data_IF_108271896516
#
_entry.id   IF_108271896516
#
_cell.length_a   1.000
_cell.length_b   1.000
_cell.length_c   1.000
_cell.angle_alpha   90.00
_cell.angle_beta   90.00
_cell.angle_gamma   90.00
#
_symmetry.space_group_name_H-M   'P 1'
#
loop_
_entity.id
_entity.type
_entity.pdbx_description
1 polymer ?
#
# COMPACT_ATOMS: atom_id res chain seq x y z
N UNK A 1 -26.18 -12.85 18.27
CA UNK A 1 -25.91 -11.66 18.87
C UNK A 1 -26.51 -11.07 19.08
N UNK A 2 -26.92 -10.83 20.45
CA UNK A 2 -27.64 -9.71 20.87
C UNK A 2 -27.63 -7.90 20.40
N UNK A 3 -28.45 -7.46 20.24
CA UNK A 3 -28.84 -6.01 20.06
C UNK A 3 -28.12 -5.09 21.13
N UNK A 4 -27.56 -4.79 20.36
CA UNK A 4 -26.74 -3.58 21.54
C UNK A 4 -26.84 -2.18 21.14
N UNK A 5 -27.87 -1.53 22.36
CA UNK A 5 -28.05 -0.11 22.01
C UNK A 5 -27.21 1.22 22.65
N UNK A 6 -26.39 2.12 21.61
CA UNK A 6 -25.96 2.96 22.83
C UNK A 6 -26.43 4.84 22.70
N UNK A 7 -26.68 5.72 23.52
CA UNK A 7 -26.81 6.73 23.06
C UNK A 7 -26.08 7.50 22.72
N UNK A 8 -26.56 8.37 21.81
CA UNK A 8 -25.68 9.14 21.07
C UNK A 8 -25.44 10.50 22.07
N UNK A 9 -25.15 10.52 23.07
CA UNK A 9 -24.94 11.56 24.06
C UNK A 9 -23.71 12.11 23.78
N UNK A 10 -22.28 11.04 23.39
CA UNK A 10 -21.09 11.37 23.01
C UNK A 10 -20.93 12.23 21.67
N UNK A 11 -21.96 12.25 20.67
CA UNK A 11 -22.49 13.02 19.56
C UNK A 11 -23.19 14.41 20.48
N UNK A 12 -23.20 14.60 21.47
CA UNK A 12 -24.73 15.45 21.69
C UNK A 12 -25.94 15.86 21.51
N UNK A 13 -26.16 14.18 21.37
CA UNK A 13 -27.50 13.85 20.36
C UNK A 13 -28.49 13.29 21.73
N UNK A 14 -28.47 13.61 22.74
CA UNK A 14 -28.75 12.75 24.17
C UNK A 14 -30.18 12.32 24.19
N UNK A 15 -31.16 12.57 22.87
CA UNK A 15 -32.81 12.32 22.35
C UNK A 15 -32.77 11.17 21.49
N UNK A 16 -31.71 10.59 21.39
CA UNK A 16 -31.12 9.69 19.91
C UNK A 16 -30.07 8.63 20.78
N UNK A 17 -30.67 6.94 20.45
CA UNK A 17 -29.54 6.06 20.47
C UNK A 17 -29.61 5.35 18.86
N UNK A 18 -28.63 4.17 18.96
CA UNK A 18 -28.56 3.71 18.07
C UNK A 18 -28.12 2.37 18.61
N UNK A 19 -28.80 1.41 17.71
CA UNK A 19 -27.88 -0.16 17.89
C UNK A 19 -26.67 -0.74 16.99
N UNK A 20 -26.45 -1.90 17.82
CA UNK A 20 -24.95 -2.00 16.73
C UNK A 20 -25.30 -2.65 15.38
N UNK A 21 -26.68 -2.66 14.98
CA UNK A 21 -27.01 -3.21 13.59
C UNK A 21 -27.98 -2.33 13.03
N UNK A 22 -27.47 -0.52 13.34
CA UNK A 22 -27.71 0.60 12.60
C UNK A 22 -29.26 1.01 12.70
N UNK A 23 -30.04 0.37 13.70
CA UNK A 23 -31.49 1.09 13.94
C UNK A 23 -31.18 2.04 14.54
N UNK A 24 -31.72 3.26 14.34
CA UNK A 24 -31.57 4.37 14.67
C UNK A 24 -33.03 4.73 15.93
N UNK A 25 -33.03 5.28 17.51
CA UNK A 25 -34.03 5.09 18.09
C UNK A 25 -33.90 6.93 18.48
N UNK A 26 -35.00 7.08 18.57
CA UNK A 26 -35.98 8.97 19.38
C UNK A 26 -36.31 8.72 20.60
N UNK A 27 -36.43 8.92 21.73
CA UNK A 27 -36.52 9.09 22.87
C UNK A 27 -37.90 10.50 22.92
N UNK A 28 -38.47 10.25 23.78
CA UNK A 28 -39.72 10.87 24.11
C UNK A 28 -39.18 11.91 25.25
N UNK A 29 -39.64 13.36 25.12
CA UNK A 29 -39.21 14.35 25.90
C UNK A 29 -40.09 14.71 27.18
N UNK A 30 -40.22 14.76 27.96
CA UNK A 30 -41.03 14.92 28.90
C UNK A 30 -40.40 16.50 29.41
N UNK A 31 -41.89 17.68 29.07
CA UNK A 31 -41.69 19.11 29.51
C UNK A 31 -42.38 18.85 31.38
N UNK A 32 -41.47 19.55 31.84
CA UNK A 32 -42.46 19.25 33.58
C UNK A 32 -42.18 20.64 33.88
N UNK A 33 -43.48 21.22 34.78
CA UNK A 33 -43.41 22.84 35.23
C UNK A 33 -43.36 22.56 36.67
N UNK A 34 -42.32 23.08 37.29
CA UNK A 34 -42.42 22.98 39.06
C UNK A 34 -41.78 24.70 39.10
N UNK A 35 -43.04 24.77 40.05
CA UNK A 35 -42.32 26.33 40.29
C UNK A 35 -41.41 27.23 39.70
N UNK A 36 -42.12 27.95 38.56
CA UNK A 36 -41.19 28.88 37.54
C UNK A 36 -40.32 28.39 37.01
N UNK A 37 -39.75 27.28 37.17
CA UNK A 37 -38.40 26.16 36.44
C UNK A 37 -39.42 25.89 35.07
N UNK A 38 -38.54 26.10 34.13
CA UNK A 38 -39.37 24.75 32.56
C UNK A 38 -38.22 23.78 32.21
N UNK A 39 -38.44 22.47 32.45
CA UNK A 39 -37.49 21.61 32.62
C UNK A 39 -37.58 20.53 31.41
N UNK A 40 -36.79 20.04 30.50
CA UNK A 40 -37.01 18.79 29.44
C UNK A 40 -36.14 18.11 30.26
N UNK A 41 -36.67 16.68 30.38
CA UNK A 41 -35.78 15.28 30.34
C UNK A 41 -36.20 14.40 29.74
N UNK A 42 -35.29 13.54 28.95
CA UNK A 42 -35.48 12.59 27.48
C UNK A 42 -35.94 11.26 28.59
N UNK A 43 -36.86 10.66 28.22
CA UNK A 43 -37.38 9.51 28.80
C UNK A 43 -36.78 8.30 27.97
N UNK A 44 -35.39 7.74 28.05
CA UNK A 44 -34.43 7.32 27.34
C UNK A 44 -35.27 5.62 27.63
N UNK A 45 -36.77 5.21 28.12
CA UNK A 45 -37.53 3.82 28.17
C UNK A 45 -37.99 3.67 26.81
N UNK A 46 -38.66 4.68 26.36
CA UNK A 46 -39.58 4.87 25.41
C UNK A 46 -38.79 5.28 23.82
N UNK A 47 -38.74 4.00 22.94
CA UNK A 47 -37.89 3.93 21.63
C UNK A 47 -38.81 3.73 20.56
N UNK A 48 -38.94 4.87 19.84
CA UNK A 48 -39.19 5.42 18.04
C UNK A 48 -38.64 5.43 17.53
N UNK A 49 -38.55 4.35 16.34
CA UNK A 49 -37.46 4.04 15.30
C UNK A 49 -37.73 4.90 14.33
N UNK A 50 -36.51 5.52 14.17
CA UNK A 50 -36.63 7.02 13.37
C UNK A 50 -35.73 6.18 11.85
N UNK A 51 -36.38 6.61 10.71
CA UNK A 51 -36.93 6.14 9.02
C UNK A 51 -35.49 7.06 8.29
N UNK A 52 -34.99 6.30 7.98
CA UNK A 52 -33.38 6.64 7.34
C UNK A 52 -33.94 7.50 5.65
N UNK A 53 -33.09 8.83 5.73
CA UNK A 53 -33.37 9.01 4.13
C UNK A 53 -33.99 8.30 3.08
N UNK A 54 -34.60 8.14 2.26
CA UNK A 54 -34.73 7.45 1.13
C UNK A 54 -34.12 8.57 -0.21
N UNK A 55 -33.24 7.66 -0.80
CA UNK A 55 -32.26 8.36 -1.88
C UNK A 55 -33.05 7.67 -3.20
N UNK A 56 -32.84 8.17 -4.22
CA UNK A 56 -33.80 7.71 -5.68
C UNK A 56 -32.63 6.97 -6.60
N UNK A 57 -31.33 6.37 -5.50
CA UNK A 57 -30.56 5.23 -6.06
C UNK A 57 -30.16 3.95 -5.04
N UNK A 58 -29.24 2.95 -5.59
CA UNK A 58 -29.36 1.96 -4.50
C UNK A 58 -28.16 1.86 -4.37
N UNK A 59 -27.01 3.03 -4.32
CA UNK A 59 -25.61 2.62 -4.87
C UNK A 59 -24.97 3.99 -3.47
N UNK A 60 -25.98 4.61 -2.49
CA UNK A 60 -25.76 5.76 -1.72
C UNK A 60 -25.78 5.24 -0.63
N UNK A 61 -25.08 5.53 0.54
CA UNK A 61 -24.85 5.10 1.70
C UNK A 61 -26.21 5.51 2.21
N UNK A 62 -26.28 4.78 3.85
CA UNK A 62 -28.22 5.08 4.33
C UNK A 62 -27.62 6.23 5.37
N UNK A 63 -28.87 7.44 4.91
CA UNK A 63 -28.48 8.50 5.99
C UNK A 63 -29.80 8.70 6.48
N UNK A 64 -29.81 9.56 7.66
CA UNK A 64 -30.85 9.58 8.74
C UNK A 64 -30.33 11.43 9.41
N UNK A 65 -31.76 11.95 10.10
CA UNK A 65 -32.06 13.18 10.14
C UNK A 65 -31.96 13.07 11.54
N UNK A 66 -30.76 13.93 12.00
CA UNK A 66 -31.04 14.23 13.64
C UNK A 66 -31.63 15.83 14.24
N UNK A 67 -32.36 16.21 14.74
CA UNK A 67 -32.88 17.32 15.25
C UNK A 67 -31.93 17.52 16.91
N UNK A 68 -31.45 18.86 16.55
CA UNK A 68 -30.79 19.58 17.80
C UNK A 68 -30.89 21.15 17.55
N UNK A 69 -31.58 21.29 19.00
CA UNK A 69 -32.09 22.62 19.43
C UNK A 69 -32.76 23.52 17.73
N UNK A 70 -33.67 22.90 16.99
CA UNK A 70 -33.95 23.48 15.52
C UNK A 70 -33.16 23.29 14.78
N UNK A 71 -32.13 22.65 14.43
CA UNK A 71 -30.94 22.77 13.90
C UNK A 71 -31.45 21.12 13.18
N UNK A 72 -31.23 20.87 11.70
CA UNK A 72 -31.21 19.55 10.93
C UNK A 72 -29.49 19.03 11.14
N UNK A 73 -29.60 18.27 11.33
CA UNK A 73 -28.35 17.46 10.51
C UNK A 73 -28.88 15.71 10.14
N UNK A 74 -27.59 15.46 9.24
CA UNK A 74 -28.10 14.60 8.41
C UNK A 74 -26.19 13.83 8.61
N UNK A 75 -26.79 12.71 8.82
CA UNK A 75 -25.40 11.82 9.12
C UNK A 75 -25.79 10.42 8.19
N UNK A 76 -24.80 10.21 8.21
CA UNK A 76 -24.08 8.26 7.84
C UNK A 76 -24.53 7.31 8.88
N UNK A 77 -25.53 6.48 8.33
CA UNK A 77 -25.95 5.65 9.77
C UNK A 77 -24.85 4.32 10.02
N UNK A 78 -23.76 4.03 9.24
CA UNK A 78 -22.65 3.07 9.03
C UNK A 78 -21.61 4.45 9.57
N UNK A 79 -21.82 5.14 9.78
CA UNK A 79 -20.61 6.62 10.52
C UNK A 79 -20.92 5.77 11.81
N UNK A 80 -22.33 6.38 12.29
CA UNK A 80 -23.03 6.30 13.86
C UNK A 80 -22.90 5.38 14.47
N UNK A 81 -23.09 3.66 14.06
CA UNK A 81 -22.53 2.85 14.26
C UNK A 81 -21.61 2.27 14.62
N UNK A 82 -20.28 2.72 13.47
CA UNK A 82 -19.27 2.33 14.02
C UNK A 82 -18.43 3.63 15.55
N UNK A 83 -18.84 4.92 15.08
CA UNK A 83 -18.67 5.58 15.70
C UNK A 83 -19.09 5.10 17.17
N UNK A 84 -20.06 4.36 17.49
CA UNK A 84 -20.83 3.93 19.10
C UNK A 84 -19.79 2.49 19.30
N UNK A 85 -20.04 1.42 18.33
CA UNK A 85 -19.60 0.25 18.74
C UNK A 85 -18.06 -0.33 18.01
N UNK A 86 -17.43 0.64 17.14
CA UNK A 86 -16.02 -0.21 16.65
C UNK A 86 -15.01 1.01 17.04
N UNK A 87 -14.25 0.30 17.98
CA UNK A 87 -13.23 0.64 18.36
C UNK A 87 -12.23 1.50 17.20
N UNK A 88 -11.17 2.88 17.38
CA UNK A 88 -11.24 3.88 16.61
C UNK A 88 -9.48 4.36 16.77
N UNK A 89 -8.73 3.40 17.41
CA UNK A 89 -7.37 3.74 18.06
C UNK A 89 -6.66 4.69 17.65
N UNK A 90 -6.62 4.35 15.87
CA UNK A 90 -6.11 5.77 14.85
C UNK A 90 -6.32 6.63 14.24
N UNK A 91 -7.57 6.76 15.11
CA UNK A 91 -8.27 8.55 14.64
C UNK A 91 -8.50 8.50 13.33
N UNK A 92 -8.79 7.22 12.62
CA UNK A 92 -9.43 7.36 11.18
C UNK A 92 -10.69 7.98 10.85
N UNK A 93 -11.26 8.61 9.73
CA UNK A 93 -12.44 9.60 9.32
C UNK A 93 -13.29 8.95 8.06
N UNK A 94 -12.64 7.64 8.03
CA UNK A 94 -13.94 6.97 6.66
C UNK A 94 -14.31 5.42 7.38
N UNK A 95 -15.40 4.96 6.72
CA UNK A 95 -16.20 3.68 6.89
C UNK A 95 -15.82 2.70 5.71
N UNK A 96 -15.05 1.92 5.92
CA UNK A 96 -15.42 0.51 5.28
C UNK A 96 -16.39 -0.66 5.54
N UNK A 97 -17.18 -1.51 3.87
CA UNK A 97 -17.82 -2.26 4.50
C UNK A 97 -17.16 -3.68 3.80
N UNK A 98 -16.80 -4.53 5.20
CA UNK A 98 -16.27 -5.75 4.76
C UNK A 98 -17.02 -6.79 3.83
N UNK A 99 -18.00 -6.66 3.50
CA UNK A 99 -18.80 -7.61 2.53
C UNK A 99 -19.08 -6.62 1.35
N UNK A 100 -18.83 -5.05 1.32
CA UNK A 100 -19.17 -4.69 0.12
C UNK A 100 -20.85 -4.49 0.09
N UNK A 101 -21.54 -4.53 1.42
CA UNK A 101 -22.65 -4.22 1.04
C UNK A 101 -23.29 -2.93 2.14
N UNK A 102 -23.62 -2.39 0.91
CA UNK A 102 -24.13 -0.87 1.75
C UNK A 102 -25.38 -1.31 2.67
N UNK A 103 -26.07 -1.90 2.33
CA UNK A 103 -27.12 -2.05 3.22
C UNK A 103 -26.84 -2.99 4.74
N UNK A 104 -25.09 -3.54 4.55
CA UNK A 104 -25.23 -4.68 6.06
C UNK A 104 -24.33 -3.75 7.22
N UNK A 105 -24.95 -2.82 7.45
CA UNK A 105 -25.20 -1.95 8.60
C UNK A 105 -24.30 -2.52 10.20
N UNK A 106 -24.36 -3.93 9.95
CA UNK A 106 -23.80 -4.50 11.79
C UNK A 106 -22.61 -3.69 11.88
N UNK A 107 -22.42 -3.35 13.06
CA UNK A 107 -20.50 -2.99 13.45
C UNK A 107 -19.49 -4.08 13.51
N UNK A 108 -19.55 -5.53 12.86
CA UNK A 108 -18.93 -6.08 12.91
C UNK A 108 -18.72 -6.30 11.29
N UNK A 109 -19.57 -5.75 10.20
CA UNK A 109 -19.22 -5.42 9.33
C UNK A 109 -18.30 -4.06 8.42
N UNK A 110 -18.55 -3.38 9.68
CA UNK A 110 -17.74 -2.00 9.62
C UNK A 110 -16.54 -1.74 10.01
N UNK A 111 -15.14 -1.17 8.87
CA UNK A 111 -14.24 -0.57 9.89
C UNK A 111 -13.77 0.68 9.40
N UNK A 112 -13.21 1.08 10.41
CA UNK A 112 -12.38 2.46 10.52
C UNK A 112 -10.93 2.42 8.97
N UNK A 113 -11.41 3.35 7.81
CA UNK A 113 -10.36 3.67 7.15
C UNK A 113 -9.86 4.88 6.57
N UNK A 114 -9.33 5.64 5.94
CA UNK A 114 -9.06 7.11 5.04
C UNK A 114 -9.22 6.41 3.36
N UNK A 115 -10.57 7.35 3.15
CA UNK A 115 -10.85 7.11 1.95
C UNK A 115 -10.07 7.44 0.97
N UNK A 116 -9.66 9.07 1.11
CA UNK A 116 -9.07 9.38 0.16
C UNK A 116 -7.87 8.52 0.03
N UNK A 117 -7.48 7.26 0.46
CA UNK A 117 -5.95 6.93 -0.04
C UNK A 117 -6.51 5.58 -0.24
N UNK A 118 -7.26 5.11 -0.19
CA UNK A 118 -7.88 3.59 -0.40
C UNK A 118 -8.13 3.64 -1.50
N UNK A 119 -7.05 2.19 -2.51
CA UNK A 119 -7.51 1.48 -3.82
C UNK A 119 -7.98 0.44 -3.79
N UNK A 120 -9.04 0.68 -4.43
CA UNK A 120 -10.00 -1.03 -4.49
C UNK A 120 -9.17 -2.58 -5.23
N UNK A 121 -8.74 -3.04 -4.62
CA UNK A 121 -8.47 -4.52 -4.60
C UNK A 121 -9.01 -4.77 -6.56
N UNK A 122 -7.94 -5.27 -7.13
CA UNK A 122 -8.18 -5.22 -8.49
C UNK A 122 -7.85 -4.06 -9.68
N UNK A 123 -8.05 -2.62 -8.72
CA UNK A 123 -7.67 -1.40 -9.40
C UNK A 123 -6.06 -1.92 -9.79
N UNK A 124 -6.21 -1.44 -11.68
CA UNK A 124 -5.37 -1.48 -12.73
C UNK A 124 -4.84 -0.38 -13.30
N UNK A 125 -3.37 -0.29 -13.27
CA UNK A 125 -3.15 0.59 -14.05
C UNK A 125 -1.76 0.79 -14.87
N UNK A 126 -0.95 1.12 -15.70
CA UNK A 126 0.29 0.79 -16.44
C UNK A 126 1.41 2.07 -15.52
N UNK A 127 2.75 1.61 -14.96
CA UNK A 127 3.49 2.44 -14.64
C UNK A 127 4.13 2.92 -16.41
N UNK A 128 4.73 4.30 -15.90
CA UNK A 128 5.45 5.01 -16.82
C UNK A 128 6.43 4.23 -17.49
N UNK A 129 7.03 3.56 -17.26
CA UNK A 129 7.70 2.09 -18.32
C UNK A 129 6.59 1.41 -19.08
N UNK A 130 5.72 1.41 -18.84
CA UNK A 130 4.61 0.39 -19.40
C UNK A 130 4.33 -0.64 -18.41
N UNK A 131 5.18 -1.29 -17.88
CA UNK A 131 4.34 -2.34 -16.91
C UNK A 131 3.29 -2.16 -16.60
N UNK A 132 2.18 -3.28 -16.48
CA UNK A 132 0.99 -3.18 -15.80
C UNK A 132 1.02 -3.75 -14.29
N UNK A 133 0.01 -3.02 -13.64
CA UNK A 133 0.10 -2.90 -12.29
C UNK A 133 -1.30 -2.99 -11.87
N UNK A 134 -1.92 -4.60 -11.03
CA UNK A 134 -2.83 -4.52 -10.06
C UNK A 134 -2.91 -4.51 -8.86
N UNK A 135 -3.50 -3.71 -7.85
CA UNK A 135 -3.76 -3.54 -6.79
C UNK A 135 -4.38 -5.05 -6.58
N UNK A 136 -3.54 -5.66 -5.61
CA UNK A 136 -3.65 -6.65 -4.83
C UNK A 136 -4.62 -6.82 -3.53
N UNK A 137 -4.11 -5.82 -2.63
CA UNK A 137 -4.66 -5.38 -1.19
C UNK A 137 -3.58 -4.27 -0.57
N UNK A 138 -4.30 -2.92 0.23
CA UNK A 138 -3.27 -2.37 0.69
C UNK A 138 -3.83 -2.66 2.42
N UNK A 139 -3.13 -2.55 3.02
CA UNK A 139 -3.04 -2.36 4.47
C UNK A 139 -2.80 -1.01 4.96
N UNK A 140 -1.95 -0.13 4.93
CA UNK A 140 -1.89 1.08 4.51
C UNK A 140 -1.31 1.98 3.70
N UNK A 141 -1.09 3.31 3.91
CA UNK A 141 -0.26 3.87 2.77
C UNK A 141 0.83 3.72 2.06
N UNK A 142 1.84 2.75 3.05
CA UNK A 142 3.53 2.56 2.71
C UNK A 142 3.13 1.02 2.73
N UNK A 143 2.30 0.34 2.87
CA UNK A 143 2.55 -1.18 2.66
C UNK A 143 1.05 -1.64 1.98
N UNK A 144 1.02 -1.11 0.63
CA UNK A 144 0.49 -1.82 -0.73
C UNK A 144 1.05 -3.27 -1.73
N UNK A 145 0.19 -4.00 -1.44
CA UNK A 145 0.57 -5.54 -2.41
C UNK A 145 0.41 -4.94 -3.73
N UNK A 146 0.62 -5.04 -4.34
CA UNK A 146 0.53 -5.13 -5.90
C UNK A 146 1.14 -6.43 -6.93
N UNK A 147 0.31 -6.88 -8.00
CA UNK A 147 1.00 -7.39 -8.73
C UNK A 147 1.41 -6.55 -9.74
N UNK A 148 2.90 -6.58 -10.22
CA UNK A 148 3.16 -6.00 -11.37
C UNK A 148 4.19 -7.15 -12.40
N UNK A 149 3.65 -6.61 -13.92
CA UNK A 149 3.79 -7.71 -14.90
C UNK A 149 4.48 -6.73 -15.95
N UNK A 150 5.32 -6.95 -16.85
CA UNK A 150 6.28 -6.91 -17.79
C UNK A 150 7.22 -7.85 -18.69
N UNK A 151 6.60 -7.66 -20.02
CA UNK A 151 7.25 -8.31 -21.30
C UNK A 151 8.52 -7.70 -21.49
N UNK A 152 8.65 -6.80 -20.78
CA UNK A 152 10.59 -5.88 -20.51
C UNK A 152 11.29 -6.20 -19.60
N UNK A 153 11.74 -8.04 -19.64
CA UNK A 153 12.50 -7.79 -18.36
C UNK A 153 13.53 -8.86 -18.87
N UNK A 154 14.77 -8.80 -17.31
CA UNK A 154 15.91 -9.44 -17.81
C UNK A 154 15.74 -11.08 -16.48
N UNK A 155 15.88 -11.73 -17.83
CA UNK A 155 15.32 -13.18 -17.27
C UNK A 155 13.63 -13.88 -18.07
N UNK A 156 13.20 -14.60 -17.26
CA UNK A 156 11.93 -15.01 -17.52
C UNK A 156 10.69 -15.11 -16.55
N UNK A 157 10.86 -13.78 -15.60
CA UNK A 157 9.94 -13.77 -14.36
C UNK A 157 9.36 -12.91 -15.19
N UNK A 158 8.21 -12.73 -16.03
CA UNK A 158 7.67 -11.42 -16.15
C UNK A 158 6.27 -10.92 -15.18
N UNK A 159 5.93 -11.50 -14.20
CA UNK A 159 5.30 -11.32 -12.76
C UNK A 159 5.39 -11.36 -12.15
N UNK A 160 5.47 -10.36 -10.99
CA UNK A 160 6.21 -10.83 -9.30
C UNK A 160 4.96 -9.60 -8.33
N UNK A 161 5.01 -10.11 -7.29
CA UNK A 161 3.91 -9.49 -6.32
C UNK A 161 4.89 -8.65 -5.71
N UNK A 162 5.06 -7.20 -5.39
CA UNK A 162 5.90 -6.27 -4.95
C UNK A 162 4.73 -5.89 -3.74
N UNK A 163 5.47 -5.45 -2.79
CA UNK A 163 5.12 -4.24 -1.54
C UNK A 163 5.52 -2.91 -1.88
N UNK A 164 4.74 -2.15 -2.25
CA UNK A 164 4.65 -0.09 -2.07
C UNK A 164 4.14 0.57 -1.72
N UNK A 165 4.54 1.87 -1.74
CA UNK A 165 3.49 2.72 -1.37
C UNK A 165 2.53 3.44 -2.11
N UNK A 166 1.26 3.70 -1.16
CA UNK A 166 0.97 4.57 -2.17
C UNK A 166 0.83 5.72 -3.04
N UNK A 167 1.78 6.44 -2.20
CA UNK A 167 2.80 7.78 -3.27
C UNK A 167 3.32 6.70 -4.53
N UNK A 168 4.03 5.57 -4.40
CA UNK A 168 4.29 5.21 -5.69
C UNK A 168 3.28 4.80 -7.02
N UNK A 169 2.34 4.62 -6.29
CA UNK A 169 0.85 4.03 -6.97
C UNK A 169 0.66 5.54 -7.67
N UNK A 170 0.18 6.16 -6.81
CA UNK A 170 -0.64 7.38 -7.45
C UNK A 170 0.37 8.20 -8.51
N UNK A 171 1.61 8.22 -8.31
CA UNK A 171 2.79 8.85 -8.82
C UNK A 171 3.04 7.95 -10.11
N UNK A 172 2.85 6.61 -10.31
CA UNK A 172 2.73 5.44 -11.63
C UNK A 172 4.52 5.34 -11.38
N UNK A 173 4.87 5.67 -10.36
CA UNK A 173 6.73 5.49 -10.60
C UNK A 173 7.27 4.09 -10.26
N UNK A 174 6.19 3.50 -10.10
CA UNK A 174 6.66 1.75 -9.73
C UNK A 174 7.76 0.91 -10.92
N UNK A 175 8.20 0.30 -10.53
CA UNK A 175 9.68 -0.49 -11.68
C UNK A 175 9.12 -2.08 -11.94
N UNK A 176 9.31 -2.80 -12.66
CA UNK A 176 9.50 -3.90 -12.63
C UNK A 176 10.79 -4.53 -11.63
N UNK A 177 11.00 -5.32 -10.79
CA UNK A 177 12.40 -5.55 -10.09
C UNK A 177 13.46 -6.12 -10.86
N UNK A 178 13.09 -6.58 -11.98
CA UNK A 178 14.03 -7.36 -13.41
C UNK A 178 13.51 -6.72 -14.48
N UNK A 179 13.43 -5.80 -14.29
CA UNK A 179 13.39 -4.41 -15.78
C UNK A 179 14.77 -3.94 -15.44
N UNK A 180 14.89 -3.95 -17.15
CA UNK A 180 16.76 -3.86 -17.26
C UNK A 180 16.74 -1.98 -17.45
N UNK A 181 17.05 -1.53 -15.75
CA UNK A 181 17.04 -0.57 -15.73
C UNK A 181 18.51 0.10 -15.64
N UNK A 182 19.67 -0.72 -15.37
CA UNK A 182 20.95 -0.23 -15.37
C UNK A 182 21.13 -0.47 -16.54
N UNK A 183 21.84 0.88 -17.22
CA UNK A 183 22.62 0.80 -18.51
C UNK A 183 21.85 0.10 -19.46
N UNK A 184 20.72 -0.27 -19.35
CA UNK A 184 19.53 -0.17 -20.42
C UNK A 184 19.88 -1.94 -20.48
N UNK A 185 20.49 -2.66 -19.52
CA UNK A 185 20.66 -4.27 -19.28
C UNK A 185 20.61 -5.19 -18.37
N UNK A 186 21.39 -3.94 -17.09
CA UNK A 186 20.74 -4.83 -15.52
C UNK A 186 20.01 -4.30 -15.21
N UNK A 187 19.58 -5.92 -14.17
CA UNK A 187 18.42 -5.22 -13.34
C UNK A 187 18.74 -5.74 -11.71
N UNK A 188 17.92 -4.80 -11.17
CA UNK A 188 18.18 -4.96 -9.69
C UNK A 188 17.99 -6.28 -9.14
N UNK A 189 16.73 -6.98 -9.57
CA UNK A 189 16.33 -8.19 -8.79
C UNK A 189 15.76 -7.98 -7.71
N UNK A 190 15.44 -8.99 -7.00
CA UNK A 190 14.83 -9.02 -5.72
C UNK A 190 15.67 -10.45 -4.93
N UNK A 191 15.95 -9.59 -3.75
CA UNK A 191 16.88 -10.09 -2.38
C UNK A 191 17.27 -8.97 -1.87
N UNK A 192 18.00 -9.80 -0.96
CA UNK A 192 18.86 -8.68 -0.03
C UNK A 192 19.95 -8.01 0.23
N UNK A 193 20.65 -8.11 -1.12
CA UNK A 193 21.54 -7.07 -1.67
C UNK A 193 21.25 -5.53 -1.70
N UNK A 194 21.65 -4.21 -0.94
CA UNK A 194 21.54 -2.90 -1.59
C UNK A 194 22.61 -2.53 -2.12
N UNK A 195 21.84 -1.35 -3.10
CA UNK A 195 22.48 -0.46 -4.02
C UNK A 195 22.99 0.40 -3.47
N UNK A 196 23.11 1.10 -2.44
CA UNK A 196 22.96 2.15 -1.33
C UNK A 196 23.59 1.78 0.38
N UNK A 197 23.77 2.51 0.60
CA UNK A 197 23.86 2.20 1.99
C UNK A 197 23.51 4.03 2.76
N UNK A 198 23.76 4.61 4.06
CA UNK A 198 23.50 5.60 4.77
C UNK A 198 24.53 5.70 5.42
N UNK A 199 25.59 6.73 5.23
CA UNK A 199 26.76 7.02 5.97
C UNK A 199 26.60 8.68 6.64
N UNK A 200 26.36 8.89 7.22
CA UNK A 200 26.21 10.56 8.14
C UNK A 200 25.43 10.89 7.18
N UNK A 201 23.85 10.53 7.38
CA UNK A 201 23.08 11.35 6.52
C UNK A 201 23.14 11.23 5.06
N UNK A 202 24.53 10.51 4.42
CA UNK A 202 25.03 10.86 3.08
C UNK A 202 24.49 9.28 2.14
N UNK A 203 23.58 9.52 1.19
CA UNK A 203 23.89 8.17 0.40
C UNK A 203 25.02 7.85 -0.19
N UNK A 204 25.66 6.50 -0.42
CA UNK A 204 26.93 6.11 -0.56
C UNK A 204 26.39 5.12 -1.68
N UNK A 205 26.63 4.75 -2.60
CA UNK A 205 26.57 3.70 -3.56
C UNK A 205 27.37 2.70 -2.44
N UNK A 206 26.57 1.24 -2.92
CA UNK A 206 27.21 -0.09 -2.06
C UNK A 206 29.02 0.04 -3.52
N UNK A 207 30.20 -0.51 -2.50
CA UNK A 207 30.76 -0.97 -3.96
C UNK A 207 30.67 -1.92 -4.51
N UNK A 208 30.36 -2.99 -3.88
CA UNK A 208 30.15 -4.07 -4.93
C UNK A 208 28.99 -3.66 -6.44
N UNK A 209 27.76 -3.21 -5.91
CA UNK A 209 26.80 -2.56 -6.60
C UNK A 209 27.83 -1.42 -8.25
N UNK A 210 28.82 -0.76 -7.59
CA UNK A 210 29.49 -0.07 -8.48
C UNK A 210 30.28 -0.47 -9.11
N UNK A 211 30.95 -1.89 -9.15
CA UNK A 211 31.69 -2.27 -9.51
C UNK A 211 30.89 -3.40 -10.64
N UNK A 212 29.96 -3.72 -10.53
CA UNK A 212 28.99 -4.09 -11.20
C UNK A 212 28.15 -3.43 -12.09
N UNK A 213 28.01 -2.18 -11.77
CA UNK A 213 27.37 -1.06 -12.57
C UNK A 213 28.24 -0.50 -13.73
N UNK A 214 30.05 -0.73 -13.76
CA UNK A 214 31.22 -0.24 -14.21
C UNK A 214 31.12 -1.16 -15.23
N UNK A 215 31.09 -2.53 -14.87
CA UNK A 215 31.08 -3.99 -15.69
C UNK A 215 30.25 -3.62 -16.48
N UNK A 216 29.21 -3.62 -16.31
CA UNK A 216 27.79 -3.14 -17.79
C UNK A 216 28.37 -2.12 -18.70
N UNK A 217 28.57 -1.18 -17.68
CA UNK A 217 28.77 0.22 -18.53
C UNK A 217 30.13 -0.28 -20.16
N UNK A 218 30.89 -0.77 -19.45
CA UNK A 218 31.84 -0.90 -20.42
C UNK A 218 31.54 -2.11 -21.25
N UNK A 219 31.03 -2.76 -20.90
CA UNK A 219 30.27 -3.72 -22.16
C UNK A 219 29.07 -3.31 -23.51
N UNK A 220 28.28 -2.37 -22.25
CA UNK A 220 27.68 -1.90 -23.05
C UNK A 220 27.22 -0.62 -23.46
N UNK A 221 27.79 0.13 -22.64
CA UNK A 221 27.53 1.70 -23.13
C UNK A 221 28.82 2.35 -23.91
N UNK A 222 30.32 1.96 -23.57
CA UNK A 222 31.48 2.62 -23.85
C UNK A 222 32.06 1.11 -25.04
N UNK A 223 31.13 1.71 -26.12
CA UNK A 223 32.11 1.10 -27.29
C UNK A 223 33.16 1.49 -28.41
N UNK A 224 33.84 2.63 -27.85
CA UNK A 224 35.28 3.27 -28.05
C UNK A 224 36.25 2.22 -27.45
N UNK A 225 35.99 1.60 -26.35
CA UNK A 225 37.09 0.22 -25.84
C UNK A 225 37.12 -0.64 -26.81
N UNK A 226 38.30 -0.34 -27.78
CA UNK A 226 38.26 -1.76 -28.81
C UNK A 226 38.63 -3.38 -27.85
N UNK A 227 39.20 -3.07 -26.58
CA UNK A 227 39.50 -4.16 -25.46
C UNK A 227 37.91 -4.63 -25.10
N UNK A 228 36.60 -4.31 -25.40
CA UNK A 228 35.60 -4.34 -24.62
C UNK A 228 34.60 -4.99 -25.56
N UNK A 229 35.20 -4.69 -26.75
CA UNK A 229 33.93 -4.63 -27.90
C UNK A 229 33.99 -6.13 -28.19
N UNK A 230 32.46 -6.89 -28.19
CA UNK A 230 32.13 -8.32 -28.50
C UNK A 230 32.47 -8.91 -27.11
N UNK A 231 32.47 -8.29 -25.82
CA UNK A 231 32.25 -8.73 -24.47
C UNK A 231 31.03 -9.24 -24.21
N UNK A 232 30.64 -10.28 -23.87
CA UNK A 232 29.40 -11.11 -23.27
C UNK A 232 29.33 -11.12 -22.00
N UNK A 233 28.68 -10.37 -20.96
CA UNK A 233 28.07 -10.72 -19.69
C UNK A 233 26.98 -11.84 -19.98
N UNK A 234 27.11 -12.64 -18.57
CA UNK A 234 25.90 -13.71 -18.59
C UNK A 234 24.66 -13.33 -18.46
N UNK A 235 23.47 -13.96 -18.58
CA UNK A 235 22.43 -13.40 -18.25
C UNK A 235 21.69 -13.36 -16.76
N UNK A 236 23.01 -14.08 -16.10
CA UNK A 236 22.76 -14.63 -14.80
C UNK A 236 23.31 -13.07 -13.70
N UNK A 237 24.57 -12.06 -15.04
CA UNK A 237 25.29 -11.66 -14.13
C UNK A 237 24.83 -10.05 -14.33
N UNK A 238 23.54 -10.22 -15.40
CA UNK A 238 22.91 -8.64 -15.67
C UNK A 238 21.93 -8.73 -14.74
N UNK A 239 21.67 -9.76 -13.51
CA UNK A 239 21.28 -9.31 -12.23
C UNK A 239 21.69 -8.84 -11.22
N UNK A 240 21.64 -8.35 -10.55
CA UNK A 240 22.33 -7.25 -9.56
C UNK A 240 22.55 -8.28 -8.14
N UNK A 241 21.45 -8.89 -7.72
CA UNK A 241 21.49 -9.54 -6.71
C UNK A 241 22.49 -11.21 -6.78
N UNK A 242 22.00 -11.30 -8.02
CA UNK A 242 23.06 -13.11 -8.59
C UNK A 242 24.56 -12.52 -8.46
N UNK A 243 25.00 -11.74 -9.19
CA UNK A 243 26.42 -10.76 -9.39
C UNK A 243 26.87 -10.52 -7.71
N UNK A 244 25.59 -10.22 -7.10
CA UNK A 244 26.35 -9.57 -5.67
C UNK A 244 26.43 -10.73 -5.04
N UNK A 245 25.42 -11.58 -4.81
CA UNK A 245 25.32 -12.98 -4.14
C UNK A 245 27.02 -13.65 -4.25
N UNK A 246 27.52 -13.77 -5.64
CA UNK A 246 28.35 -14.21 -6.33
C UNK A 246 29.58 -13.83 -5.65
N UNK A 247 29.71 -12.57 -5.66
CA UNK A 247 31.16 -11.97 -5.13
C UNK A 247 31.04 -12.06 -3.53
N UNK A 248 30.11 -11.95 -3.11
CA UNK A 248 29.53 -11.79 -1.58
C UNK A 248 30.64 -13.05 -1.12
N UNK A 249 30.10 -14.25 -2.16
CA UNK A 249 30.47 -15.87 -1.84
C UNK A 249 32.12 -15.94 -1.89
N UNK A 250 32.40 -15.53 -3.10
CA UNK A 250 34.30 -15.43 -3.58
C UNK A 250 34.83 -14.67 -2.39
N UNK A 251 34.23 -13.46 -1.99
CA UNK A 251 34.82 -12.70 -1.18
C UNK A 251 35.46 -13.41 0.47
N UNK A 252 34.15 -14.72 0.85
CA UNK A 252 34.42 -15.02 2.10
C UNK A 252 35.15 -16.22 2.18
N UNK A 253 35.09 -16.96 0.80
CA UNK A 253 36.13 -18.00 -0.02
C UNK A 253 37.66 -17.97 0.18
N UNK A 254 37.88 -16.96 -0.17
CA UNK A 254 39.50 -15.89 -0.25
C UNK A 254 39.51 -15.12 0.78
N UNK A 255 39.18 -15.06 1.53
CA UNK A 255 39.59 -13.98 3.07
C UNK A 255 39.46 -12.38 2.17
N UNK A 256 38.90 -12.16 1.49
CA UNK A 256 39.08 -10.65 0.70
C UNK A 256 38.15 -10.17 1.62
N UNK A 257 38.75 -8.85 2.14
CA UNK A 257 37.80 -7.90 3.08
C UNK A 257 37.96 -6.49 2.13
N UNK A 258 38.79 -6.44 0.90
CA UNK A 258 38.32 -5.33 0.20
C UNK A 258 38.40 -5.70 -1.43
N UNK A 259 37.68 -5.03 -1.89
CA UNK A 259 37.12 -5.27 -3.76
C UNK A 259 38.58 -4.30 -4.45
N UNK A 260 39.44 -3.68 -3.55
CA UNK A 260 40.33 -2.88 -4.07
C UNK A 260 41.33 -3.48 -4.90
N UNK A 261 41.69 -4.71 -4.18
CA UNK A 261 42.73 -6.02 -4.89
C UNK A 261 41.85 -6.69 -5.60
N UNK A 262 40.70 -6.46 -5.57
CA UNK A 262 40.02 -7.54 -6.56
C UNK A 262 39.16 -6.99 -8.00
N UNK A 263 39.87 -7.82 -9.17
CA UNK A 263 39.39 -7.69 -10.29
C UNK A 263 38.84 -8.65 -10.29
N UNK A 264 37.63 -8.59 -11.60
CA UNK A 264 37.12 -9.55 -11.93
C UNK A 264 37.51 -9.74 -13.39
N UNK A 265 38.25 -10.42 -13.46
CA UNK A 265 39.54 -10.17 -15.20
C UNK A 265 38.16 -11.27 -16.01
N UNK A 266 38.24 -10.89 -17.39
CA UNK A 266 37.97 -11.60 -18.26
C UNK A 266 38.33 -13.01 -18.85
N UNK A 267 38.17 -13.82 -17.95
CA UNK A 267 38.82 -15.17 -18.11
C UNK A 267 38.81 -16.33 -19.03
N UNK A 268 37.52 -16.25 -19.34
CA UNK A 268 36.94 -17.24 -20.33
C UNK A 268 37.08 -16.69 -22.04
N UNK A 269 37.97 -17.06 -22.69
CA UNK A 269 37.77 -17.00 -24.35
C UNK A 269 37.35 -17.92 -24.94
N UNK A 270 36.34 -18.04 -25.26
CA UNK A 270 35.39 -18.76 -26.28
C UNK A 270 35.64 -18.23 -27.79
N UNK A 271 35.54 -19.49 -29.02
CA UNK A 271 35.65 -18.90 -29.94
C UNK A 271 35.37 -17.68 -30.59
N UNK A 272 33.48 -17.31 -29.52
CA UNK A 272 33.11 -16.38 -29.72
C UNK A 272 33.26 -15.00 -29.35
N UNK A 273 34.38 -15.33 -28.60
CA UNK A 273 34.93 -14.01 -27.46
C UNK A 273 34.94 -13.98 -26.56
N UNK A 274 35.47 -13.20 -25.37
CA UNK A 274 35.90 -12.76 -23.76
C UNK A 274 34.38 -12.90 -22.85
N UNK A 275 34.49 -13.20 -21.82
CA UNK A 275 32.74 -13.24 -21.50
C UNK A 275 33.05 -13.32 -19.90
N UNK A 276 31.93 -12.21 -19.30
CA UNK A 276 32.28 -12.53 -17.51
C UNK A 276 30.99 -13.54 -17.38
N UNK A 277 31.30 -14.58 -16.71
CA UNK A 277 29.91 -15.42 -15.84
C UNK A 277 30.78 -16.52 -14.83
N UNK A 278 29.58 -16.76 -14.15
CA UNK A 278 30.01 -17.93 -13.03
C UNK A 278 30.75 -19.16 -12.97
N UNK A 279 31.15 -20.01 -14.19
CA UNK A 279 31.73 -20.86 -14.10
C UNK A 279 33.91 -20.44 -14.47
N UNK A 280 34.07 -19.44 -14.37
CA UNK A 280 35.32 -18.46 -13.92
C UNK A 280 35.92 -19.35 -12.52
#
# INVERSE_FOLDING_TARGET
MSELIKNLDFLGFPEYSISNSGVLYSHFTVKYYDNHIRGKCVDKSVLKIVTPIKQQSDNHNIQIRLNKAGMRLTFDVAYLVAKAFVDNPDNLHDINYLDNDLANLNAANLKWINKKFYLASGYSFKTTDGALCTIIMQTDNKHVDILIESDNVVGNIKGVIINTTIRSVKKKTIRHPFSPSVHGVGCIGIGPYTVSTCRNGIEVKDTIYSRWSAMLARCFIDKISKTYYGTMVSEEFKNYQQYAHFISYLMREHNITSLDDFEIDKDFKSQFGSGYCRET
#
